data_IF_987047147671
#
_entry.id   IF_987047147671
#
_cell.length_a   1.000
_cell.length_b   1.000
_cell.length_c   1.000
_cell.angle_alpha   90.00
_cell.angle_beta   90.00
_cell.angle_gamma   90.00
#
_symmetry.space_group_name_H-M   'P 1'
#
loop_
_entity.id
_entity.type
_entity.pdbx_description
1 polymer ?
#
# COMPACT_ATOMS: atom_id res chain seq x y z
N UNK A 1 -2.71 66.33 80.19
CA UNK A 1 -3.59 65.34 79.69
C UNK A 1 -2.95 64.95 78.41
N UNK A 2 -2.37 63.92 78.24
CA UNK A 2 -2.13 63.18 77.05
C UNK A 2 -2.64 62.95 75.54
N UNK A 3 -2.30 63.65 74.65
CA UNK A 3 -2.24 63.43 73.08
C UNK A 3 -2.62 61.90 72.50
N UNK A 4 -3.63 61.82 71.48
CA UNK A 4 -4.36 61.42 70.39
C UNK A 4 -3.52 60.83 69.55
N UNK A 5 -2.84 59.79 69.82
CA UNK A 5 -2.29 59.21 68.58
C UNK A 5 -3.26 57.94 67.74
N UNK A 6 -3.72 58.24 66.74
CA UNK A 6 -4.66 57.87 65.34
C UNK A 6 -4.06 56.32 65.48
N UNK A 7 -5.36 55.85 65.27
CA UNK A 7 -5.10 54.15 65.42
C UNK A 7 -5.73 53.99 63.83
N UNK A 8 -4.18 53.73 63.45
CA UNK A 8 -4.09 53.81 61.97
C UNK A 8 -4.45 51.83 61.74
N UNK A 9 -6.19 51.98 61.36
CA UNK A 9 -6.60 50.71 60.78
C UNK A 9 -6.23 50.21 59.61
N UNK A 10 -5.52 49.85 59.09
CA UNK A 10 -4.77 49.41 58.15
C UNK A 10 -5.71 48.30 57.23
N UNK A 11 -6.73 48.01 57.03
CA UNK A 11 -7.83 47.15 55.89
C UNK A 11 -6.52 46.52 54.85
N UNK A 12 -6.61 45.18 55.43
CA UNK A 12 -6.14 44.48 54.89
C UNK A 12 -6.95 44.60 53.18
N UNK A 13 -6.58 44.63 52.29
CA UNK A 13 -7.69 44.68 51.03
C UNK A 13 -7.07 43.01 50.89
N UNK A 14 -8.86 42.31 50.51
CA UNK A 14 -8.99 41.32 50.69
C UNK A 14 -7.78 40.47 49.24
N UNK A 15 -7.37 39.34 49.07
CA UNK A 15 -6.50 38.50 48.57
C UNK A 15 -7.30 37.89 47.34
N UNK A 16 -7.86 38.38 46.07
CA UNK A 16 -8.82 37.50 45.18
C UNK A 16 -8.16 36.20 44.95
N UNK A 17 -8.22 35.27 45.35
CA UNK A 17 -8.27 33.70 45.11
C UNK A 17 -8.87 33.99 44.01
N UNK A 18 -8.39 34.18 42.63
CA UNK A 18 -9.10 33.11 41.19
C UNK A 18 -9.13 31.85 41.34
N UNK A 19 -10.33 31.43 41.89
CA UNK A 19 -10.67 30.06 41.59
C UNK A 19 -10.44 29.57 39.94
N UNK A 20 -9.50 29.01 39.88
CA UNK A 20 -9.38 28.44 38.36
C UNK A 20 -10.43 27.09 38.35
N UNK A 21 -11.48 27.91 37.43
CA UNK A 21 -12.44 26.56 36.90
C UNK A 21 -11.50 24.97 36.43
N UNK A 22 -12.11 24.01 37.12
CA UNK A 22 -11.72 22.80 37.14
C UNK A 22 -11.57 22.45 35.52
N UNK A 23 -10.57 22.62 35.09
CA UNK A 23 -10.74 22.08 33.33
C UNK A 23 -10.81 20.81 32.71
N UNK A 24 -11.58 20.65 31.30
CA UNK A 24 -11.89 19.71 30.73
C UNK A 24 -10.54 18.62 30.37
N UNK A 25 -10.36 17.46 30.65
CA UNK A 25 -9.59 16.53 30.48
C UNK A 25 -9.05 16.54 29.49
N UNK A 26 -9.84 16.84 28.13
CA UNK A 26 -9.75 16.80 27.10
C UNK A 26 -8.77 17.85 26.69
N UNK A 27 -9.48 19.09 27.18
CA UNK A 27 -8.83 20.47 26.76
C UNK A 27 -7.74 20.82 27.57
N UNK A 28 -7.01 20.02 28.21
CA UNK A 28 -5.46 19.81 29.04
C UNK A 28 -5.06 19.49 28.34
N UNK A 29 -5.26 18.26 27.79
CA UNK A 29 -4.38 17.33 26.55
C UNK A 29 -4.07 18.33 25.51
N UNK A 30 -5.02 19.12 25.01
CA UNK A 30 -5.24 19.75 23.80
C UNK A 30 -4.33 20.87 24.15
N UNK A 31 -4.47 21.63 24.96
CA UNK A 31 -3.32 22.72 25.48
C UNK A 31 -2.08 21.99 25.42
N UNK A 32 -1.90 21.00 26.36
CA UNK A 32 -0.28 20.35 26.52
C UNK A 32 0.40 20.09 24.88
N UNK A 33 -0.74 19.35 23.84
CA UNK A 33 0.03 19.04 22.51
C UNK A 33 0.28 20.10 21.36
N UNK A 34 -1.07 21.28 21.59
CA UNK A 34 -1.07 22.26 20.27
C UNK A 34 -0.69 23.98 21.22
N UNK A 35 -0.35 24.45 20.13
CA UNK A 35 0.61 25.79 20.59
C UNK A 35 -0.69 26.81 21.36
N UNK A 36 -1.00 27.54 22.44
CA UNK A 36 -1.78 28.24 23.02
C UNK A 36 -1.79 29.70 23.27
N UNK A 37 -2.65 30.33 23.16
CA UNK A 37 -2.31 32.20 23.81
C UNK A 37 -1.79 31.62 25.11
N UNK A 38 -0.31 32.30 25.02
CA UNK A 38 -0.10 32.44 26.57
C UNK A 38 1.36 31.55 27.11
N UNK A 39 1.92 30.75 25.70
CA UNK A 39 2.79 29.48 26.08
C UNK A 39 4.22 30.81 25.59
N UNK A 40 5.52 30.39 26.24
CA UNK A 40 6.31 30.95 25.86
C UNK A 40 6.90 30.33 24.84
N UNK A 41 7.76 31.13 24.03
CA UNK A 41 8.20 31.05 22.74
C UNK A 41 9.08 29.48 22.47
N UNK A 42 9.69 29.00 23.57
CA UNK A 42 10.13 27.34 23.94
C UNK A 42 9.63 26.45 23.74
N UNK A 43 7.79 26.67 24.52
CA UNK A 43 6.76 25.74 24.47
C UNK A 43 6.39 25.76 22.67
N UNK A 44 5.87 26.89 22.11
CA UNK A 44 5.40 26.77 21.44
C UNK A 44 6.18 26.14 19.64
N UNK A 45 7.76 26.38 20.27
CA UNK A 45 8.66 25.86 19.13
C UNK A 45 8.29 24.17 19.49
N UNK A 46 8.87 23.59 20.91
CA UNK A 46 8.64 22.34 20.90
C UNK A 46 6.60 21.96 20.66
N UNK A 47 6.11 22.48 20.37
CA UNK A 47 4.77 21.94 20.20
C UNK A 47 4.58 21.85 18.38
N UNK A 48 5.00 22.78 18.12
CA UNK A 48 5.47 22.89 16.63
C UNK A 48 5.87 21.61 16.17
N UNK A 49 7.59 21.59 16.64
CA UNK A 49 8.15 20.31 15.93
C UNK A 49 7.95 19.10 16.22
N UNK A 50 6.91 18.69 17.77
CA UNK A 50 6.34 17.79 17.93
C UNK A 50 5.33 17.41 17.10
N UNK A 51 4.27 18.14 16.43
CA UNK A 51 2.90 18.34 15.09
C UNK A 51 4.16 18.02 14.53
N UNK A 52 4.76 18.89 13.54
CA UNK A 52 5.66 18.18 12.60
C UNK A 52 5.55 16.87 12.55
N UNK A 53 6.38 16.20 13.72
CA UNK A 53 7.05 15.01 14.01
C UNK A 53 6.00 13.90 13.82
N UNK A 54 4.49 14.38 13.98
CA UNK A 54 3.14 13.40 13.99
C UNK A 54 2.85 13.42 12.28
N UNK A 55 3.15 14.78 11.60
CA UNK A 55 2.50 14.76 10.06
C UNK A 55 3.57 13.69 9.62
N UNK A 56 4.72 13.74 9.94
CA UNK A 56 5.86 13.00 9.03
C UNK A 56 5.36 11.53 9.61
N UNK A 57 5.02 11.18 10.50
CA UNK A 57 5.32 9.62 11.17
C UNK A 57 3.64 9.03 10.30
N UNK A 58 2.84 9.73 9.94
CA UNK A 58 1.24 9.84 9.80
C UNK A 58 1.53 9.27 8.05
N UNK A 59 2.52 10.35 7.62
CA UNK A 59 2.74 10.22 6.07
C UNK A 59 3.65 9.18 5.69
N UNK A 60 4.82 8.74 6.27
CA UNK A 60 5.77 7.65 6.62
C UNK A 60 4.73 6.10 6.54
N UNK A 61 3.64 6.48 7.47
CA UNK A 61 2.69 4.96 7.99
C UNK A 61 2.03 4.98 6.62
N UNK A 62 1.33 6.37 5.75
CA UNK A 62 0.71 6.16 4.40
C UNK A 62 1.50 5.47 3.38
N UNK A 63 2.70 6.04 3.33
CA UNK A 63 3.24 5.10 2.36
C UNK A 63 3.57 3.83 2.35
N UNK A 64 3.67 3.43 3.84
CA UNK A 64 3.83 1.71 3.74
C UNK A 64 2.76 1.22 3.45
N UNK A 65 1.27 1.56 4.53
CA UNK A 65 0.52 0.78 3.33
C UNK A 65 -0.29 0.98 2.34
N UNK A 66 -0.11 1.74 1.35
CA UNK A 66 0.11 1.93 0.01
C UNK A 66 1.04 0.93 -0.43
N UNK A 67 2.37 0.63 -0.34
CA UNK A 67 3.34 0.13 -0.79
C UNK A 67 2.96 -1.29 -0.97
N UNK A 68 2.71 -1.63 0.36
CA UNK A 68 2.79 -3.03 1.37
C UNK A 68 1.21 -3.62 1.18
N UNK A 69 0.21 -2.78 1.08
CA UNK A 69 -1.24 -3.42 1.22
C UNK A 69 -2.01 -3.12 -0.03
N UNK A 70 -1.73 -1.86 -0.57
CA UNK A 70 -2.81 -1.81 -1.97
C UNK A 70 -2.16 -1.90 -3.55
N UNK A 71 -0.70 -1.06 -3.16
CA UNK A 71 0.03 -1.45 -4.68
C UNK A 71 0.36 -2.96 -5.16
N UNK A 72 0.30 -4.27 -4.27
CA UNK A 72 0.32 -5.44 -4.95
C UNK A 72 -1.31 -6.10 -5.02
N UNK A 73 -2.26 -5.35 -4.71
CA UNK A 73 -3.48 -5.59 -4.93
C UNK A 73 -3.87 -5.13 -6.40
N UNK A 74 -3.26 -3.80 -6.33
CA UNK A 74 -4.18 -2.92 -7.71
C UNK A 74 -3.34 -3.78 -8.96
N UNK A 75 -1.83 -3.52 -8.62
CA UNK A 75 -0.80 -4.80 -9.51
C UNK A 75 -1.59 -5.72 -10.39
N UNK A 76 -2.06 -6.52 -9.39
CA UNK A 76 -2.39 -8.32 -9.50
C UNK A 76 -4.15 -7.85 -10.24
N UNK A 77 -5.25 -6.96 -9.98
CA UNK A 77 -6.39 -7.02 -10.25
C UNK A 77 -6.08 -6.29 -11.97
N UNK A 78 -5.31 -5.46 -11.83
CA UNK A 78 -4.69 -5.04 -13.26
C UNK A 78 -4.55 -5.81 -14.19
N UNK A 79 -3.46 -6.48 -14.05
CA UNK A 79 -2.72 -8.15 -14.37
C UNK A 79 -3.75 -9.21 -15.10
N UNK A 80 -4.17 -9.14 -14.47
CA UNK A 80 -5.48 -10.43 -14.24
C UNK A 80 -6.59 -9.93 -15.10
N UNK A 81 -7.02 -8.37 -15.39
CA UNK A 81 -7.75 -7.96 -15.87
C UNK A 81 -7.29 -8.26 -17.88
N UNK A 82 -6.15 -7.68 -18.01
CA UNK A 82 -5.23 -7.32 -18.42
C UNK A 82 -4.92 -9.03 -19.38
N UNK A 83 -4.52 -9.76 -19.02
CA UNK A 83 -4.71 -11.35 -19.17
C UNK A 83 -5.48 -12.17 -19.36
N UNK A 84 -6.86 -11.62 -18.39
CA UNK A 84 -8.08 -11.82 -19.34
C UNK A 84 -8.49 -11.37 -20.28
N UNK A 85 -8.33 -10.75 -20.45
CA UNK A 85 -8.75 -9.56 -22.07
C UNK A 85 -8.24 -10.33 -22.98
N UNK A 86 -6.91 -10.71 -23.00
CA UNK A 86 -6.07 -11.02 -24.64
C UNK A 86 -7.62 -12.47 -25.08
N UNK A 87 -7.75 -13.40 -24.15
CA UNK A 87 -8.51 -14.20 -24.82
C UNK A 87 -9.79 -14.35 -25.30
N UNK A 88 -10.17 -12.80 -25.26
CA UNK A 88 -11.86 -12.39 -25.07
C UNK A 88 -12.12 -12.35 -26.66
N UNK A 89 -11.09 -12.62 -27.70
CA UNK A 89 -11.50 -12.38 -29.00
C UNK A 89 -11.16 -13.96 -29.55
N UNK A 90 -11.73 -14.59 -30.57
CA UNK A 90 -10.62 -15.33 -31.67
C UNK A 90 -9.98 -15.30 -32.02
N UNK A 91 -8.81 -16.17 -31.84
CA UNK A 91 -7.59 -16.57 -32.49
C UNK A 91 -7.54 -16.61 -34.03
N UNK A 92 -6.68 -15.28 -34.28
CA UNK A 92 -6.38 -14.70 -35.88
C UNK A 92 -5.61 -15.66 -36.73
N UNK A 93 -5.94 -15.98 -37.62
CA UNK A 93 -4.76 -16.66 -38.59
C UNK A 93 -3.30 -16.26 -38.35
N UNK A 94 -2.44 -15.00 -38.26
CA UNK A 94 -1.24 -15.18 -38.15
C UNK A 94 -0.95 -15.96 -36.46
N UNK A 95 -2.13 -15.49 -35.44
CA UNK A 95 -1.25 -15.52 -34.01
C UNK A 95 -1.70 -17.62 -34.06
N UNK A 96 -2.55 -18.10 -35.05
CA UNK A 96 -2.69 -19.67 -34.82
C UNK A 96 -0.87 -19.98 -35.84
N UNK A 97 -0.83 -19.25 -36.34
CA UNK A 97 0.49 -19.42 -37.81
C UNK A 97 1.64 -19.70 -36.57
N UNK A 98 1.74 -18.74 -35.54
CA UNK A 98 2.96 -18.42 -34.59
C UNK A 98 3.06 -19.84 -33.51
N UNK A 99 1.95 -20.13 -33.78
CA UNK A 99 2.06 -21.58 -32.66
C UNK A 99 2.70 -22.99 -33.34
N UNK A 100 3.55 -22.91 -32.05
CA UNK A 100 4.94 -24.30 -32.04
C UNK A 100 3.68 -25.71 -32.51
N UNK A 101 3.90 -26.46 -33.37
CA UNK A 101 3.38 -27.26 -34.05
C UNK A 101 2.96 -28.27 -32.74
N UNK A 102 1.64 -28.48 -32.44
CA UNK A 102 1.02 -29.75 -31.77
C UNK A 102 1.45 -29.22 -30.11
N UNK A 103 2.40 -28.28 -29.76
CA UNK A 103 2.21 -28.26 -27.84
C UNK A 103 0.91 -27.41 -27.56
N UNK A 104 0.06 -26.32 -28.05
CA UNK A 104 -0.77 -25.43 -27.20
C UNK A 104 -2.05 -25.68 -28.47
N UNK A 105 -3.26 -25.37 -27.29
CA UNK A 105 -4.46 -25.21 -28.17
C UNK A 105 -4.47 -23.79 -28.91
N UNK A 106 -5.47 -23.66 -30.20
CA UNK A 106 -5.41 -22.42 -30.63
C UNK A 106 -6.21 -21.41 -30.22
N UNK A 107 -7.21 -21.88 -28.99
CA UNK A 107 -7.73 -20.98 -28.19
C UNK A 107 -6.80 -19.70 -27.47
N UNK A 108 -5.77 -20.61 -27.43
CA UNK A 108 -4.57 -19.85 -26.54
C UNK A 108 -3.48 -19.18 -27.39
N UNK A 109 -3.70 -18.47 -28.52
CA UNK A 109 -2.79 -18.40 -29.47
C UNK A 109 -2.39 -16.90 -29.43
N UNK A 110 -3.39 -15.80 -28.87
CA UNK A 110 -3.20 -14.67 -28.35
C UNK A 110 -2.21 -14.36 -27.38
N UNK A 111 -2.29 -15.43 -26.44
CA UNK A 111 -1.59 -15.75 -25.43
C UNK A 111 0.26 -15.97 -25.74
N UNK A 112 0.20 -17.08 -26.32
CA UNK A 112 1.17 -16.97 -27.22
C UNK A 112 2.64 -15.90 -27.43
N UNK A 113 1.22 -15.29 -28.65
CA UNK A 113 1.73 -14.46 -29.68
C UNK A 113 2.44 -13.44 -28.54
N UNK A 114 2.23 -12.97 -27.43
CA UNK A 114 2.82 -12.41 -26.58
C UNK A 114 3.71 -12.73 -25.79
N UNK A 115 3.99 -13.60 -25.53
CA UNK A 115 5.04 -14.30 -25.01
C UNK A 115 4.54 -15.72 -25.29
N UNK A 116 6.01 -15.82 -26.10
CA UNK A 116 6.24 -17.57 -26.75
C UNK A 116 6.53 -18.55 -25.83
N UNK A 117 7.12 -18.27 -24.35
CA UNK A 117 7.41 -19.10 -23.83
C UNK A 117 5.82 -19.72 -22.79
N UNK A 118 4.69 -18.93 -23.41
CA UNK A 118 3.84 -19.51 -22.60
C UNK A 118 3.21 -21.28 -23.51
N UNK A 119 3.32 -21.92 -21.97
CA UNK A 119 2.77 -23.51 -21.85
C UNK A 119 1.38 -23.44 -21.43
N UNK A 120 0.52 -22.77 -21.46
CA UNK A 120 -0.56 -23.74 -20.55
C UNK A 120 -0.86 -22.23 -19.69
N UNK A 121 -1.74 -22.74 -18.76
CA UNK A 121 -3.00 -22.28 -18.29
C UNK A 121 -3.27 -22.75 -16.55
N UNK A 122 -2.85 -22.28 -15.52
CA UNK A 122 -3.28 -22.65 -14.08
C UNK A 122 -4.49 -21.93 -12.88
N UNK A 123 -6.04 -23.00 -13.46
CA UNK A 123 -6.82 -22.83 -12.99
C UNK A 123 -7.50 -23.60 -11.63
N UNK A 124 -7.31 -23.23 -10.11
CA UNK A 124 -7.46 -24.08 -9.01
C UNK A 124 -8.80 -23.32 -8.69
N UNK A 125 -9.88 -24.22 -8.35
CA UNK A 125 -11.51 -23.87 -8.19
C UNK A 125 -11.28 -23.62 -6.60
N UNK A 126 -11.89 -22.30 -6.32
CA UNK A 126 -12.08 -21.88 -5.01
C UNK A 126 -11.11 -21.48 -3.91
N UNK A 127 -9.79 -21.14 -5.33
CA UNK A 127 -8.71 -20.46 -4.49
C UNK A 127 -8.46 -18.90 -5.35
N UNK A 128 -7.59 -18.31 -5.21
CA UNK A 128 -7.31 -17.36 -5.90
C UNK A 128 -5.96 -17.69 -7.30
N UNK A 129 -6.66 -18.81 -7.90
CA UNK A 129 -5.10 -19.14 -8.69
C UNK A 129 -6.00 -19.30 -10.08
N UNK A 130 -5.49 -18.41 -11.14
CA UNK A 130 -6.03 -18.07 -12.39
C UNK A 130 -5.00 -17.77 -12.80
N UNK A 131 -3.72 -17.91 -13.61
CA UNK A 131 -2.84 -17.45 -14.26
C UNK A 131 -2.37 -18.34 -15.55
N UNK A 132 -1.12 -17.61 -16.18
CA UNK A 132 -0.47 -18.08 -17.24
C UNK A 132 0.35 -18.65 -16.63
N UNK A 133 0.82 -20.00 -17.32
CA UNK A 133 2.01 -20.67 -17.00
C UNK A 133 3.22 -20.68 -18.38
N UNK A 134 4.23 -20.32 -17.90
CA UNK A 134 5.03 -20.19 -19.15
C UNK A 134 6.50 -21.17 -18.57
N UNK A 135 6.88 -21.25 -19.50
CA UNK A 135 8.37 -22.09 -19.63
C UNK A 135 9.32 -21.45 -20.15
N UNK A 136 10.93 -20.93 -19.34
CA UNK A 136 12.16 -20.53 -20.03
C UNK A 136 13.15 -21.81 -19.60
N UNK A 137 14.19 -21.27 -20.28
CA UNK A 137 14.92 -22.15 -20.70
C UNK A 137 15.97 -22.86 -19.50
N UNK A 138 15.20 -22.29 -17.99
CA UNK A 138 16.05 -22.26 -17.04
C UNK A 138 14.88 -22.06 -15.77
N UNK A 139 15.22 -22.53 -14.22
CA UNK A 139 13.88 -22.34 -13.17
C UNK A 139 14.23 -21.21 -12.69
N UNK A 140 15.00 -19.66 -13.17
CA UNK A 140 15.57 -18.71 -12.48
C UNK A 140 15.16 -17.70 -13.03
N UNK A 141 14.80 -17.42 -14.60
CA UNK A 141 14.16 -16.47 -15.24
C UNK A 141 13.02 -15.94 -14.73
N UNK A 142 12.24 -16.76 -14.89
CA UNK A 142 10.41 -16.06 -14.15
C UNK A 142 10.34 -15.56 -12.57
N UNK A 143 11.45 -16.37 -12.04
CA UNK A 143 11.49 -15.98 -10.59
C UNK A 143 10.99 -14.15 -10.42
N UNK A 144 11.79 -12.97 -10.96
CA UNK A 144 11.41 -12.28 -11.01
C UNK A 144 11.35 -11.16 -12.91
N UNK A 145 10.29 -12.14 -13.45
CA UNK A 145 9.99 -11.38 -14.66
C UNK A 145 8.19 -11.63 -15.02
N UNK A 146 7.80 -11.12 -15.17
CA UNK A 146 5.99 -11.32 -15.90
C UNK A 146 6.00 -11.57 -16.86
N UNK A 147 4.72 -12.00 -17.00
CA UNK A 147 4.40 -12.54 -18.33
C UNK A 147 4.64 -11.81 -19.52
N UNK A 148 5.16 -10.19 -19.13
CA UNK A 148 5.29 -9.59 -20.91
C UNK A 148 6.77 -9.37 -20.74
N UNK A 149 7.68 -10.20 -19.83
CA UNK A 149 8.97 -9.93 -20.05
C UNK A 149 9.41 -8.58 -19.24
N UNK A 150 8.90 -7.60 -18.67
CA UNK A 150 9.43 -7.17 -17.57
C UNK A 150 9.54 -7.41 -15.95
N UNK A 151 10.71 -6.68 -15.60
CA UNK A 151 11.15 -7.16 -14.31
C UNK A 151 9.58 -7.01 -13.05
N UNK A 152 9.29 -8.44 -12.25
CA UNK A 152 8.16 -8.47 -11.49
C UNK A 152 8.74 -9.02 -10.10
N UNK A 153 8.98 -8.24 -8.83
CA UNK A 153 9.21 -8.82 -7.78
C UNK A 153 8.13 -10.16 -7.62
N UNK A 154 7.13 -10.70 -8.09
CA UNK A 154 6.23 -11.47 -8.36
C UNK A 154 6.50 -12.74 -8.79
N UNK A 155 6.99 -12.61 -10.28
CA UNK A 155 7.26 -13.09 -11.75
C UNK A 155 6.59 -13.24 -12.23
N UNK A 156 6.32 -15.22 -12.71
CA UNK A 156 5.08 -15.54 -13.41
C UNK A 156 5.32 -16.67 -13.44
N UNK A 157 3.99 -17.34 -12.65
CA UNK A 157 3.52 -18.88 -12.64
C UNK A 157 4.76 -19.94 -13.93
N UNK A 158 5.62 -20.57 -13.26
CA UNK A 158 6.60 -21.32 -14.66
C UNK A 158 6.68 -22.82 -14.18
N UNK A 159 6.44 -23.39 -15.30
CA UNK A 159 6.95 -25.00 -15.39
C UNK A 159 8.51 -25.03 -15.41
N UNK A 160 8.96 -26.09 -14.30
CA UNK A 160 10.21 -26.67 -14.73
C UNK A 160 10.77 -26.55 -16.51
N UNK A 161 12.14 -26.54 -16.69
CA UNK A 161 12.77 -26.40 -17.77
C UNK A 161 12.85 -27.52 -18.11
N UNK A 162 12.90 -28.55 -17.58
CA UNK A 162 12.78 -29.84 -17.92
C UNK A 162 11.87 -30.70 -18.61
N UNK A 163 10.45 -30.00 -18.43
CA UNK A 163 9.36 -30.62 -19.02
C UNK A 163 9.02 -30.53 -20.37
N UNK A 164 8.56 -31.85 -21.04
CA UNK A 164 8.37 -31.97 -21.81
C UNK A 164 6.33 -31.59 -22.19
N UNK A 165 6.04 -30.50 -22.62
CA UNK A 165 5.01 -30.40 -23.33
C UNK A 165 4.13 -31.45 -24.73
N UNK A 166 3.25 -31.75 -24.58
CA UNK A 166 2.60 -32.47 -25.61
C UNK A 166 1.15 -31.79 -26.06
N UNK A 167 0.59 -31.12 -27.17
CA UNK A 167 -0.59 -31.68 -27.11
C UNK A 167 -1.60 -32.81 -27.11
N UNK A 168 -2.12 -33.37 -26.41
CA UNK A 168 -2.54 -35.06 -26.79
C UNK A 168 -3.75 -35.12 -27.48
N UNK A 169 -4.37 -33.59 -28.25
CA UNK A 169 -5.74 -33.30 -28.53
C UNK A 169 -6.78 -33.90 -27.74
N UNK A 170 -6.50 -34.42 -26.37
CA UNK A 170 -7.76 -34.22 -25.48
C UNK A 170 -8.16 -33.29 -24.89
N UNK A 171 -9.90 -33.04 -25.55
CA UNK A 171 -10.35 -31.34 -24.80
C UNK A 171 -10.82 -32.05 -23.66
#
# INVERSE_FOLDING_TARGET
>A
MPDYKSVMISSKKPNKNKKRKKENPFLAIVRGLVPWKGDSVGEIVRKIVFLVSIVVLCSAVLIIIDTYMFKPVREREEFNKNIMQLGNHEPTADEIAELPEKAINTEYAPYYAINNDFVGWLTIKNVNVNYPVVQGDDNTHYLETDFYGNYSKNGTIFADYENVFKNTGET
#
